data_IF_644926027005
#
_entry.id   IF_644926027005
#
_cell.length_a   1.000
_cell.length_b   1.000
_cell.length_c   1.000
_cell.angle_alpha   90.00
_cell.angle_beta   90.00
_cell.angle_gamma   90.00
#
_symmetry.space_group_name_H-M   'P 1'
#
loop_
_entity.id
_entity.type
_entity.pdbx_description
1 polymer ?
#
# COMPACT_ATOMS: atom_id res chain seq x y z
N UNK A 1 34.01 22.01 16.25
CA UNK A 1 32.60 21.59 16.37
C UNK A 1 31.60 21.32 15.21
N UNK A 2 31.51 20.42 14.52
CA UNK A 2 30.72 20.09 13.68
C UNK A 2 29.15 19.79 14.19
N UNK A 3 28.12 20.64 13.85
CA UNK A 3 26.86 20.41 14.10
C UNK A 3 26.27 19.39 12.75
N UNK A 4 26.09 18.34 13.23
CA UNK A 4 25.16 17.24 11.88
C UNK A 4 23.94 17.36 12.20
N UNK A 5 23.35 18.15 12.06
CA UNK A 5 21.88 18.66 11.72
C UNK A 5 21.67 17.12 10.72
N UNK A 6 21.30 16.12 11.82
CA UNK A 6 20.42 14.98 11.80
C UNK A 6 19.02 15.84 10.22
N UNK A 7 19.33 15.26 9.37
CA UNK A 7 18.22 15.81 8.24
C UNK A 7 17.17 14.98 8.44
N UNK A 8 16.30 15.00 9.58
CA UNK A 8 14.88 14.11 9.54
C UNK A 8 14.21 14.64 8.53
N UNK A 9 14.68 13.78 7.40
CA UNK A 9 13.01 13.10 6.40
C UNK A 9 12.32 12.94 7.43
N UNK A 10 11.24 13.98 7.00
CA UNK A 10 9.72 13.93 7.56
C UNK A 10 9.49 12.31 7.52
N UNK A 11 9.57 11.03 8.00
CA UNK A 11 9.14 9.61 7.90
C UNK A 11 7.73 10.02 7.29
N UNK A 12 7.48 9.59 6.05
CA UNK A 12 6.25 9.17 5.91
C UNK A 12 5.36 8.25 6.86
N UNK A 13 4.17 9.01 6.82
CA UNK A 13 3.36 8.55 8.00
C UNK A 13 2.90 6.92 7.71
N UNK A 14 2.55 6.67 6.86
CA UNK A 14 2.98 4.85 6.14
C UNK A 14 3.70 4.21 7.08
N UNK A 15 5.08 4.90 6.59
CA UNK A 15 6.12 3.85 7.28
C UNK A 15 6.48 4.38 8.57
N UNK A 16 6.13 5.31 9.18
CA UNK A 16 6.19 4.98 10.77
C UNK A 16 5.06 4.37 11.18
N UNK A 17 4.00 4.43 10.80
CA UNK A 17 3.04 3.39 11.51
C UNK A 17 3.58 1.69 10.91
N UNK A 18 3.80 1.48 9.94
CA UNK A 18 3.93 0.29 9.84
C UNK A 18 5.40 0.13 10.45
N UNK A 19 6.64 0.80 10.61
CA UNK A 19 7.68 0.26 11.51
C UNK A 19 7.58 0.29 13.45
N UNK A 20 6.65 1.21 13.53
CA UNK A 20 6.13 0.95 14.61
C UNK A 20 4.70 0.49 15.66
N UNK A 21 4.44 -0.25 14.29
CA UNK A 21 3.28 -1.28 14.67
C UNK A 21 3.57 -2.13 15.69
N UNK A 22 2.39 -2.38 17.04
CA UNK A 22 2.44 -3.85 17.72
C UNK A 22 3.12 -4.89 16.91
N UNK A 23 4.13 -5.93 17.17
CA UNK A 23 4.89 -6.96 16.65
C UNK A 23 3.19 -7.82 16.24
N UNK A 24 2.30 -8.05 17.07
CA UNK A 24 1.18 -9.21 16.85
C UNK A 24 -0.15 -8.39 16.34
N UNK A 25 0.12 -7.02 15.59
CA UNK A 25 -1.41 -6.20 15.02
C UNK A 25 -0.98 -7.32 13.85
N UNK A 26 -2.89 -7.58 13.63
CA UNK A 26 -3.15 -7.99 12.15
C UNK A 26 -2.77 -7.22 11.17
N UNK A 27 -1.80 -7.49 10.04
CA UNK A 27 -2.06 -6.90 9.05
C UNK A 27 -3.26 -5.93 8.25
N UNK A 28 -4.52 -6.21 8.65
CA UNK A 28 -5.32 -5.59 8.51
C UNK A 28 -6.44 -4.41 8.92
N UNK A 29 -5.05 -4.41 10.73
CA UNK A 29 -5.15 -3.32 11.34
C UNK A 29 -4.70 -1.97 11.06
N UNK A 30 -3.70 -1.97 10.04
CA UNK A 30 -3.03 -1.10 9.40
C UNK A 30 -3.55 -0.38 8.37
N UNK A 31 -4.12 -1.19 7.36
CA UNK A 31 -4.77 -0.98 6.11
C UNK A 31 -6.38 -0.12 6.66
N UNK A 32 -7.27 -0.35 8.10
CA UNK A 32 -8.20 0.30 8.48
C UNK A 32 -7.87 1.90 8.64
N UNK A 33 -6.15 2.04 9.44
CA UNK A 33 -5.64 3.27 10.01
C UNK A 33 -5.40 4.00 8.51
N UNK A 34 -4.99 3.63 7.81
CA UNK A 34 -4.52 3.97 6.47
C UNK A 34 -5.89 4.45 5.88
N UNK A 35 -6.98 3.51 5.61
CA UNK A 35 -8.34 3.89 5.06
C UNK A 35 -8.58 5.85 5.59
N UNK A 36 -8.71 5.59 7.11
CA UNK A 36 -9.04 6.79 7.75
C UNK A 36 -8.60 7.77 7.62
N UNK A 37 -6.49 7.60 7.29
CA UNK A 37 -5.87 8.83 7.01
C UNK A 37 -6.29 9.70 5.72
N UNK A 38 -6.72 8.66 4.43
CA UNK A 38 -6.30 9.03 3.34
C UNK A 38 -7.88 9.98 3.22
N UNK A 39 -8.94 9.70 4.02
CA UNK A 39 -9.88 10.94 3.69
C UNK A 39 -9.73 12.03 4.81
N UNK A 40 -9.09 11.86 5.77
CA UNK A 40 -8.74 13.18 6.69
C UNK A 40 -7.28 13.57 6.64
N UNK A 41 -6.45 13.62 5.95
CA UNK A 41 -4.78 14.26 5.36
C UNK A 41 -5.55 15.04 4.25
N UNK A 42 -4.75 16.32 4.51
CA UNK A 42 -4.77 17.99 3.36
C UNK A 42 -4.62 17.23 2.15
N UNK A 43 -3.77 16.20 2.09
CA UNK A 43 -3.31 15.78 0.91
C UNK A 43 -4.48 14.83 -0.05
N UNK A 44 -5.50 14.40 1.10
CA UNK A 44 -6.40 13.43 0.26
C UNK A 44 -5.33 12.05 0.49
N UNK A 45 -4.93 11.96 1.30
CA UNK A 45 -3.69 10.52 1.54
C UNK A 45 -3.01 10.18 0.51
N UNK A 46 -2.21 11.16 -0.53
CA UNK A 46 -1.47 10.94 -1.53
C UNK A 46 -0.10 10.44 -1.13
N UNK A 47 0.10 10.70 0.08
CA UNK A 47 1.41 10.47 0.34
C UNK A 47 1.45 8.90 0.81
N UNK A 48 0.38 8.19 1.32
CA UNK A 48 -0.45 7.02 1.48
C UNK A 48 -0.27 6.16 0.18
N UNK A 49 -0.87 6.68 -0.84
CA UNK A 49 -1.17 5.77 -2.21
C UNK A 49 0.15 5.61 -2.62
N UNK A 50 1.22 6.81 -2.73
CA UNK A 50 2.29 6.72 -2.92
C UNK A 50 3.36 5.24 -2.28
N UNK A 51 3.27 5.58 -0.80
CA UNK A 51 4.19 4.27 -0.26
C UNK A 51 3.67 2.78 -0.56
N UNK A 52 2.20 2.70 -0.59
CA UNK A 52 1.56 1.56 -1.00
C UNK A 52 1.92 1.31 -2.21
N UNK A 53 1.94 1.61 -3.21
CA UNK A 53 2.53 1.43 -4.32
C UNK A 53 4.37 1.06 -4.15
N UNK A 54 4.84 1.64 -3.65
CA UNK A 54 6.36 1.50 -3.23
C UNK A 54 6.18 -0.11 -2.68
N UNK A 55 5.42 -0.03 -1.24
CA UNK A 55 5.79 -1.79 -0.79
C UNK A 55 5.02 -2.57 -1.90
N UNK A 56 4.41 -2.74 -3.30
CA UNK A 56 4.15 -3.59 -3.99
C UNK A 56 4.93 -3.58 -4.74
N UNK A 57 5.96 -2.71 -4.96
CA UNK A 57 7.13 -2.63 -5.67
C UNK A 57 8.98 -3.00 -5.14
N UNK A 58 8.46 -3.26 -3.96
CA UNK A 58 9.75 -3.64 -2.83
C UNK A 58 9.84 -5.03 -3.15
N UNK A 59 11.00 -5.60 -2.34
CA UNK A 59 11.66 -6.75 -1.74
C UNK A 59 10.74 -7.55 -0.38
N UNK A 60 10.33 -6.83 0.19
CA UNK A 60 9.29 -7.37 1.51
C UNK A 60 7.57 -7.40 1.37
N UNK A 61 7.59 -9.16 1.48
CA UNK A 61 6.26 -9.33 1.14
C UNK A 61 5.35 -8.73 2.15
N UNK A 62 5.39 -8.49 3.69
CA UNK A 62 4.61 -8.15 4.50
C UNK A 62 4.06 -7.53 4.33
N UNK A 63 4.97 -6.06 3.58
CA UNK A 63 4.56 -4.67 3.22
C UNK A 63 3.52 -4.29 1.93
N UNK A 64 4.20 -5.46 1.12
CA UNK A 64 3.40 -5.87 -0.44
C UNK A 64 1.53 -6.60 -0.03
N UNK A 65 1.78 -7.01 1.20
CA UNK A 65 0.43 -7.68 1.69
C UNK A 65 -0.73 -6.46 2.01
N UNK A 66 -0.05 -5.88 2.83
CA UNK A 66 -0.70 -4.90 3.54
C UNK A 66 -0.95 -3.75 2.54
N UNK A 67 -0.06 -3.34 1.52
CA UNK A 67 -0.26 -2.43 0.30
C UNK A 67 -1.68 -3.26 -0.50
N UNK A 68 -1.74 -4.72 -0.77
CA UNK A 68 -2.85 -5.69 -1.40
C UNK A 68 -3.92 -5.49 -0.79
N UNK A 69 -3.69 -5.17 0.38
CA UNK A 69 -5.33 -5.80 1.56
C UNK A 69 -5.95 -4.02 1.23
N UNK A 70 -5.30 -2.82 0.87
CA UNK A 70 -5.63 -1.77 1.00
C UNK A 70 -6.83 -1.57 -0.46
N UNK A 71 -8.08 -1.00 0.48
CA UNK A 71 -9.27 -1.42 -0.91
C UNK A 71 -9.90 0.43 -1.23
N UNK A 72 -9.40 1.11 -0.07
CA UNK A 72 -9.86 2.41 -0.35
C UNK A 72 -9.45 3.07 -1.59
N UNK A 73 -10.22 3.04 -2.57
CA UNK A 73 -9.62 3.67 -4.40
C UNK A 73 -8.80 2.74 -5.01
N UNK A 74 -8.30 3.28 -5.97
CA UNK A 74 -6.78 2.01 -6.98
C UNK A 74 -5.89 2.78 -6.94
N UNK A 75 -5.31 2.25 -6.80
CA UNK A 75 -3.59 1.97 -6.28
C UNK A 75 -3.06 2.76 -7.40
N UNK A 76 -2.94 2.02 -8.70
CA UNK A 76 -2.20 2.26 -9.74
C UNK A 76 -2.82 3.50 -11.02
N UNK A 77 -4.55 3.96 -10.86
CA UNK A 77 -5.00 4.91 -11.82
C UNK A 77 -5.90 4.46 -12.91
N UNK A 78 -5.03 3.47 -13.16
CA UNK A 78 -5.37 2.41 -14.43
C UNK A 78 -5.27 0.63 -14.41
N UNK A 79 -6.63 0.01 -15.07
CA UNK A 79 -6.46 -1.18 -14.77
C UNK A 79 -4.98 -2.03 -14.92
N UNK A 80 -4.37 -1.53 -16.58
CA UNK A 80 -3.40 -2.23 -17.40
C UNK A 80 -2.08 -2.26 -16.46
N UNK A 81 -1.62 -0.60 -15.78
CA UNK A 81 -0.95 -0.56 -14.76
C UNK A 81 -0.93 -1.27 -13.26
N UNK A 82 -1.94 -1.61 -12.98
CA UNK A 82 -2.30 -2.74 -11.56
C UNK A 82 -1.88 -4.25 -11.77
N UNK A 83 -2.27 -4.46 -13.19
CA UNK A 83 -1.78 -5.89 -13.89
C UNK A 83 -1.11 -6.03 -13.53
N UNK A 84 -0.15 -5.07 -14.24
CA UNK A 84 1.23 -5.31 -14.54
C UNK A 84 2.32 -5.32 -13.67
N UNK A 85 1.71 -4.52 -12.51
CA UNK A 85 2.25 -3.99 -11.08
C UNK A 85 2.16 -5.65 -10.21
N UNK A 86 0.79 -6.66 -10.03
CA UNK A 86 0.55 -7.70 -9.69
C UNK A 86 1.31 -8.49 -10.17
N UNK A 87 1.17 -8.95 -11.72
CA UNK A 87 2.13 -9.70 -12.49
C UNK A 87 3.67 -9.51 -12.21
N UNK A 88 4.28 -8.69 -11.99
CA UNK A 88 5.72 -8.52 -11.35
C UNK A 88 5.70 -9.20 -10.07
N UNK A 89 4.80 -8.63 -9.02
CA UNK A 89 4.37 -8.76 -7.59
C UNK A 89 4.81 -10.50 -7.84
N UNK A 90 3.67 -10.76 -8.40
CA UNK A 90 3.56 -12.57 -7.67
C UNK A 90 4.43 -13.36 -8.26
N UNK A 91 5.31 -12.56 -9.53
CA UNK A 91 6.80 -13.28 -9.95
C UNK A 91 7.43 -13.22 -8.68
N UNK A 92 7.90 -12.06 -7.87
CA UNK A 92 8.59 -12.34 -6.85
C UNK A 92 7.75 -12.79 -5.62
N UNK A 93 6.72 -12.84 -5.35
CA UNK A 93 5.98 -13.49 -3.96
C UNK A 93 4.87 -14.27 -4.76
N UNK A 94 5.30 -15.82 -5.09
CA UNK A 94 3.57 -16.41 -5.90
C UNK A 94 2.63 -16.48 -4.81
N UNK A 95 2.95 -16.18 -3.43
CA UNK A 95 1.86 -17.00 -2.80
C UNK A 95 0.63 -15.80 -2.47
N UNK A 96 1.39 -14.48 -3.23
CA UNK A 96 0.50 -13.09 -3.35
C UNK A 96 -0.41 -13.36 -4.29
N UNK A 97 -0.45 -14.63 -5.31
CA UNK A 97 -1.64 -14.12 -6.48
C UNK A 97 -2.73 -14.35 -6.03
N UNK A 98 -3.48 -15.31 -5.62
CA UNK A 98 -4.40 -15.43 -4.86
C UNK A 98 -5.17 -13.74 -4.57
N UNK A 99 -4.23 -12.98 -3.65
CA UNK A 99 -4.97 -11.77 -3.32
C UNK A 99 -4.88 -10.78 -4.41
N UNK A 100 -3.54 -10.72 -5.66
CA UNK A 100 -4.01 -10.51 -6.36
C UNK A 100 -5.53 -10.39 -7.00
N UNK A 101 -5.72 -11.51 -7.75
CA UNK A 101 -6.78 -12.05 -8.21
C UNK A 101 -7.95 -11.73 -7.77
N UNK A 102 -8.00 -11.70 -6.39
CA UNK A 102 -9.37 -11.14 -6.04
C UNK A 102 -9.49 -9.93 -5.68
N UNK A 103 -7.79 -9.06 -5.93
CA UNK A 103 -8.31 -7.10 -5.88
C UNK A 103 -8.27 -7.06 -7.37
N UNK A 104 -8.08 -7.61 -8.12
CA UNK A 104 -8.49 -7.08 -9.54
C UNK A 104 -9.57 -8.00 -10.07
N UNK A 105 -10.89 -8.95 -9.04
CA UNK A 105 -12.42 -9.14 -9.88
C UNK A 105 -12.55 -8.24 -8.89
N UNK A 106 -12.93 -7.49 -7.91
CA UNK A 106 -13.23 -6.83 -7.16
C UNK A 106 -13.44 -5.44 -8.21
N UNK A 107 -12.38 -5.01 -9.17
CA UNK A 107 -12.07 -3.91 -9.66
C UNK A 107 -13.12 -4.04 -10.75
N UNK A 108 -13.16 -5.59 -11.27
CA UNK A 108 -13.99 -5.52 -12.62
C UNK A 108 -15.77 -5.58 -12.21
N UNK A 109 -15.51 -6.21 -11.07
CA UNK A 109 -16.99 -5.87 -10.46
C UNK A 109 -17.42 -4.29 -10.47
N UNK A 110 -17.08 -3.91 -10.03
CA UNK A 110 -16.90 -2.07 -9.37
C UNK A 110 -17.34 -1.56 -10.55
N UNK A 111 -16.52 -2.04 -11.53
CA UNK A 111 -16.67 -1.12 -13.26
C UNK A 111 -17.57 -1.43 -14.31
N UNK A 112 -18.07 -2.91 -14.17
CA UNK A 112 -19.07 -3.21 -14.94
C UNK A 112 -20.65 -2.82 -14.50
N UNK A 113 -21.21 -2.30 -13.21
CA UNK A 113 -22.07 -1.93 -13.07
C UNK A 113 -22.33 -0.57 -12.93
N UNK A 114 -21.05 0.31 -13.70
CA UNK A 114 -21.59 1.56 -13.85
C UNK A 114 -21.62 1.52 -15.59
#
# INVERSE_FOLDING_TARGET
MQIIRTLHTVENIAELLFRRRASNLPPTALVEVFARLVWTMDDNGTEIFHTLRQWIESGDVERARIALTFDEGFLYGTLNKTVEAFNRLCLRFPELRAACDKNLAAWDQQHRTS
#
